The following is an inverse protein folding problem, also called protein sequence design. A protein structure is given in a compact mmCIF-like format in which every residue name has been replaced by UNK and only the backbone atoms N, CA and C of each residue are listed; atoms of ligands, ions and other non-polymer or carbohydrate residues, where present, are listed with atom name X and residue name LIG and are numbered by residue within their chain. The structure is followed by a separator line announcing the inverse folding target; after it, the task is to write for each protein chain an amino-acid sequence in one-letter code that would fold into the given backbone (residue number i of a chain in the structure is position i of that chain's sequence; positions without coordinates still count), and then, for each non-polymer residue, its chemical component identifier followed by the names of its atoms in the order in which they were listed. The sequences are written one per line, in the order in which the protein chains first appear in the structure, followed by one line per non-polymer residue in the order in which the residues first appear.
data_IF_325199966331
#
_entry.id   IF_325199966331
#
_cell.length_a   1.000
_cell.length_b   1.000
_cell.length_c   1.000
_cell.angle_alpha   90.00
_cell.angle_beta   90.00
_cell.angle_gamma   90.00
#
_symmetry.space_group_name_H-M   'P 1'
#
loop_
_entity.id
_entity.type
_entity.pdbx_description
1 polymer ?
#
# COMPACT_ATOMS: atom_id res chain seq x y z
N UNK A 1 -9.33 3.67 18.12
CA UNK A 1 -9.02 4.53 18.92
C UNK A 1 -10.00 5.92 18.46
N UNK A 2 -9.79 6.23 17.34
CA UNK A 2 -11.12 7.94 17.12
C UNK A 2 -12.06 7.18 16.09
N UNK A 3 -11.95 5.70 16.53
CA UNK A 3 -13.70 5.37 15.36
C UNK A 3 -13.88 5.97 13.85
N UNK A 4 -12.60 6.25 13.22
CA UNK A 4 -12.48 6.70 11.88
C UNK A 4 -13.17 5.46 10.79
N UNK A 5 -13.98 6.02 9.84
CA UNK A 5 -14.55 5.22 8.42
C UNK A 5 -13.25 5.77 7.74
N UNK A 6 -12.70 4.32 7.00
CA UNK A 6 -11.46 4.30 6.40
C UNK A 6 -11.72 3.71 4.96
N UNK A 7 -11.60 4.93 4.18
CA UNK A 7 -12.06 4.05 2.54
C UNK A 7 -10.59 3.42 1.80
N UNK A 8 -10.23 2.44 1.50
CA UNK A 8 -9.18 1.95 0.56
C UNK A 8 -9.24 2.40 -0.40
N UNK A 9 -8.05 2.88 -0.97
CA UNK A 9 -7.85 3.33 -2.60
C UNK A 9 -7.08 2.79 -2.83
N UNK A 10 -6.98 1.68 -4.60
CA UNK A 10 -5.66 0.99 -4.87
C UNK A 10 -5.23 1.49 -5.39
N UNK A 11 -3.96 2.23 -5.46
CA UNK A 11 -2.69 3.24 -6.39
C UNK A 11 -1.32 1.92 -6.72
N UNK A 12 -1.25 1.96 -8.28
CA UNK A 12 -0.34 0.77 -8.33
C UNK A 12 0.85 1.76 -8.92
N UNK A 13 1.92 1.60 -8.20
CA UNK A 13 3.43 1.91 -8.47
C UNK A 13 3.74 1.75 -10.42
N UNK A 14 3.07 0.40 -10.94
CA UNK A 14 4.01 0.23 -12.36
C UNK A 14 2.60 1.01 -13.10
N UNK A 15 1.24 1.50 -12.62
CA UNK A 15 1.01 2.98 -13.79
C UNK A 15 1.43 4.12 -13.21
N UNK A 16 1.64 4.19 -12.11
CA UNK A 16 2.45 5.94 -11.92
C UNK A 16 3.49 5.97 -12.66
N UNK A 17 4.27 5.03 -13.08
CA UNK A 17 5.75 5.34 -13.41
C UNK A 17 5.57 4.07 -14.77
N UNK A 18 4.50 4.44 -15.45
CA UNK A 18 4.27 3.47 -16.86
C UNK A 18 5.24 4.28 -17.82
N UNK A 19 5.10 5.62 -18.12
CA UNK A 19 6.01 6.57 -18.87
C UNK A 19 7.31 6.44 -18.21
N UNK A 20 7.91 6.17 -17.28
CA UNK A 20 8.99 6.48 -16.85
C UNK A 20 10.31 5.68 -17.28
N UNK A 21 11.36 5.18 -17.76
CA UNK A 21 12.73 4.61 -18.16
C UNK A 21 12.95 4.08 -17.32
N UNK A 22 12.49 2.53 -16.83
CA UNK A 22 13.20 1.62 -15.77
C UNK A 22 14.52 1.50 -15.73
N UNK A 23 15.23 1.01 -16.68
CA UNK A 23 16.54 0.81 -17.01
C UNK A 23 17.18 1.94 -16.68
N UNK A 24 17.03 3.45 -16.80
CA UNK A 24 17.61 4.31 -16.28
C UNK A 24 17.20 5.15 -15.11
N UNK A 25 16.10 5.27 -14.39
CA UNK A 25 15.87 5.90 -13.28
C UNK A 25 15.90 5.09 -12.12
N UNK A 26 15.49 3.73 -12.03
CA UNK A 26 15.43 2.85 -11.03
C UNK A 26 16.43 1.86 -10.78
N UNK A 27 16.29 1.24 -9.72
CA UNK A 27 17.49 0.03 -9.72
C UNK A 27 16.74 -0.93 -10.43
N UNK A 28 17.79 -2.05 -10.68
CA UNK A 28 17.60 -3.33 -11.10
C UNK A 28 16.44 -4.18 -10.64
N UNK A 29 15.63 -4.63 -10.55
CA UNK A 29 14.17 -5.58 -10.36
C UNK A 29 13.06 -4.61 -10.18
N UNK A 30 13.23 -3.62 -9.79
CA UNK A 30 12.15 -2.62 -9.75
C UNK A 30 10.58 -2.64 -10.63
N UNK A 31 10.88 -3.20 -11.74
CA UNK A 31 9.76 -3.02 -12.53
C UNK A 31 9.02 -4.39 -12.46
N UNK A 32 10.08 -5.75 -11.96
CA UNK A 32 9.32 -7.13 -11.61
C UNK A 32 8.56 -6.47 -10.48
N UNK A 33 9.14 -5.67 -9.77
CA UNK A 33 8.71 -5.51 -8.16
C UNK A 33 7.30 -4.89 -8.24
N UNK A 34 7.12 -3.79 -9.10
CA UNK A 34 6.27 -2.84 -9.31
C UNK A 34 5.11 -3.71 -10.51
N UNK A 35 5.16 -4.80 -11.12
CA UNK A 35 4.32 -5.56 -11.84
C UNK A 35 3.66 -6.94 -10.75
N UNK A 36 4.50 -7.21 -9.84
CA UNK A 36 3.91 -7.88 -8.55
C UNK A 36 2.87 -7.14 -7.86
N UNK A 37 3.33 -6.24 -7.69
CA UNK A 37 2.39 -5.17 -6.91
C UNK A 37 1.16 -4.89 -7.57
N UNK A 38 1.23 -4.92 -8.95
CA UNK A 38 -0.36 -4.67 -9.75
C UNK A 38 -1.00 -6.18 -9.68
N UNK A 39 -0.16 -7.27 -9.90
CA UNK A 39 -0.84 -8.29 -9.73
C UNK A 39 -2.06 -8.62 -8.54
N UNK A 40 -1.13 -8.25 -7.38
CA UNK A 40 -2.19 -8.44 -5.91
C UNK A 40 -2.91 -7.59 -6.05
N UNK A 41 -2.85 -6.35 -6.70
CA UNK A 41 -3.64 -5.05 -6.41
C UNK A 41 -5.21 -5.42 -7.64
N UNK A 42 -5.28 -6.30 -8.76
CA UNK A 42 -5.98 -7.19 -9.45
C UNK A 42 -6.70 -8.01 -8.56
N UNK A 43 -5.95 -8.99 -7.31
CA UNK A 43 -6.91 -9.22 -6.15
C UNK A 43 -7.12 -8.89 -5.65
N UNK A 44 -7.13 -7.73 -5.11
CA UNK A 44 -7.73 -6.91 -4.23
C UNK A 44 -8.72 -6.29 -4.64
N UNK A 45 -8.76 -5.82 -5.91
CA UNK A 45 -10.44 -5.10 -7.00
C UNK A 45 -11.32 -6.02 -6.70
N UNK A 46 -10.51 -7.10 -7.65
CA UNK A 46 -11.66 -8.34 -7.55
C UNK A 46 -12.44 -8.35 -6.53
N UNK A 47 -11.49 -8.53 -5.44
CA UNK A 47 -12.18 -8.93 -3.32
C UNK A 47 -13.56 -8.16 -2.94
N UNK A 48 -12.52 -6.59 -3.63
CA UNK A 48 -13.63 -5.26 -3.33
C UNK A 48 -14.87 -5.20 -3.78
N UNK A 49 -14.56 -5.69 -5.00
CA UNK A 49 -15.99 -5.78 -6.33
C UNK A 49 -17.16 -7.07 -5.67
N UNK A 50 -16.39 -8.25 -5.80
CA UNK A 50 -17.45 -9.05 -5.21
C UNK A 50 -18.08 -9.28 -3.70
N UNK A 51 -17.22 -8.83 -2.36
CA UNK A 51 -17.53 -8.94 -1.48
C UNK A 51 -18.01 -7.25 -0.52
N UNK A 52 -17.10 -6.44 -1.41
CA UNK A 52 -17.71 -4.89 -0.77
C UNK A 52 -16.71 -4.07 -0.11
N UNK A 53 -16.61 -2.94 -0.35
CA UNK A 53 -15.40 -2.04 0.37
C UNK A 53 -14.68 -2.50 1.52
N UNK A 54 -15.24 -3.30 2.69
CA UNK A 54 -15.22 -3.61 4.12
C UNK A 54 -13.97 -4.97 3.99
N UNK A 55 -14.20 -5.60 2.65
CA UNK A 55 -13.24 -6.55 2.55
C UNK A 55 -11.69 -5.92 1.88
N UNK A 56 -11.35 -4.98 1.75
CA UNK A 56 -10.53 -4.64 0.71
C UNK A 56 -9.67 -4.38 2.13
N UNK A 57 -10.21 -4.47 3.20
CA UNK A 57 -9.03 -4.36 4.44
C UNK A 57 -8.69 -5.48 5.31
N UNK A 58 -9.41 -6.34 5.26
CA UNK A 58 -9.13 -7.51 5.57
C UNK A 58 -7.99 -8.41 4.75
N UNK A 59 -8.56 -8.31 3.48
CA UNK A 59 -7.29 -8.60 2.26
C UNK A 59 -6.09 -8.01 2.02
N UNK A 60 -5.99 -6.93 2.37
CA UNK A 60 -4.45 -5.93 2.37
C UNK A 60 -3.78 -5.79 3.77
N UNK A 61 -4.70 -6.04 4.92
CA UNK A 61 -3.79 -6.81 5.93
C UNK A 61 -3.31 -7.87 5.56
N UNK A 62 -3.79 -9.12 5.07
CA UNK A 62 -3.83 -10.50 5.45
C UNK A 62 -2.21 -10.11 4.15
N UNK A 63 -2.73 -9.46 3.29
CA UNK A 63 -1.44 -9.66 2.06
C UNK A 63 -0.28 -8.58 2.72
N UNK A 64 -0.25 -7.84 3.66
CA UNK A 64 0.63 -7.08 4.26
C UNK A 64 1.57 -8.01 5.10
N UNK A 65 0.87 -8.62 6.05
CA UNK A 65 1.08 -9.51 7.27
C UNK A 65 2.19 -10.88 6.26
N UNK A 66 1.97 -11.14 4.75
CA UNK A 66 2.34 -12.33 4.52
C UNK A 66 3.59 -11.86 4.10
N UNK A 67 3.70 -10.54 3.55
CA UNK A 67 5.21 -9.78 3.24
C UNK A 67 6.44 -8.95 4.16
N UNK A 68 5.48 -8.57 4.87
CA UNK A 68 6.21 -7.87 5.86
C UNK A 68 6.44 -8.20 7.32
N UNK A 69 5.61 -9.02 7.70
CA UNK A 69 5.95 -9.88 9.12
C UNK A 69 6.35 -11.30 9.06
N UNK A 70 6.99 -11.69 8.14
CA UNK A 70 7.72 -12.68 7.76
C UNK A 70 9.44 -12.55 8.14
N UNK A 71 9.71 -13.44 8.84
CA UNK A 71 11.29 -13.27 9.07
C UNK A 71 11.96 -14.43 7.99
N UNK A 72 12.88 -14.13 6.93
CA UNK A 72 13.25 -14.21 5.96
C UNK A 72 13.80 -15.91 6.33
N UNK A 73 14.20 -17.38 5.89
CA UNK A 73 15.16 -17.63 5.84
C UNK A 73 16.56 -17.52 5.27
N UNK A 74 17.38 -17.56 6.42
CA UNK A 74 18.51 -17.25 6.14
C UNK A 74 19.02 -17.48 4.81
N UNK A 75 19.74 -16.87 3.71
CA UNK A 75 20.05 -16.93 2.64
C UNK A 75 18.58 -17.20 0.91
N UNK A 76 17.09 -17.03 1.79
CA UNK A 76 16.46 -17.14 0.90
C UNK A 76 15.69 -15.32 0.44
N UNK A 77 15.37 -15.39 -0.79
CA UNK A 77 15.54 -14.07 -1.57
C UNK A 77 13.37 -13.91 -1.58
N UNK A 78 13.11 -13.79 -0.70
CA UNK A 78 11.58 -13.51 0.21
C UNK A 78 10.94 -13.17 -1.18
N UNK A 79 11.96 -11.59 -2.21
CA UNK A 79 10.76 -11.44 -2.86
C UNK A 79 10.38 -12.46 -4.21
N UNK A 80 10.91 -13.68 -4.40
CA UNK A 80 10.81 -14.48 -5.51
C UNK A 80 9.63 -15.46 -4.81
N UNK A 81 8.79 -15.53 -3.95
CA UNK A 81 7.42 -16.03 -3.39
C UNK A 81 6.35 -14.94 -3.53
N UNK A 82 6.69 -13.85 -3.79
CA UNK A 82 5.67 -12.47 -3.33
C UNK A 82 4.70 -12.69 -5.06
N UNK A 83 3.87 -12.85 -5.09
CA UNK A 83 2.53 -12.60 -6.00
C UNK A 83 2.89 -13.58 -6.70
N UNK A 84 3.21 -14.68 -5.96
CA UNK A 84 3.02 -16.02 -7.22
C UNK A 84 1.80 -16.45 -6.78
N UNK A 85 1.13 -17.52 -7.71
CA UNK A 85 -0.26 -18.11 -7.30
C UNK A 85 -0.60 -18.83 -6.38
N UNK A 86 0.31 -19.37 -5.67
CA UNK A 86 0.46 -20.33 -4.14
C UNK A 86 0.58 -18.88 -3.54
N UNK A 87 1.42 -18.11 -3.08
CA UNK A 87 1.40 -17.12 -1.95
C UNK A 87 -0.41 -16.14 -2.24
N UNK A 88 -0.63 -15.66 -3.19
CA UNK A 88 -1.97 -15.10 -3.34
C UNK A 88 -3.17 -16.13 -2.86
N UNK A 89 -3.10 -17.32 -3.58
CA UNK A 89 -3.89 -18.45 -2.61
C UNK A 89 -4.04 -18.59 -1.11
N UNK A 90 -2.97 -18.50 -0.57
CA UNK A 90 -2.69 -18.49 0.84
C UNK A 90 -3.15 -17.17 1.45
N UNK A 91 -2.79 -15.41 0.94
CA UNK A 91 -3.27 -14.86 1.47
C UNK A 91 -5.26 -14.53 1.30
N UNK A 92 -5.49 -15.17 -0.16
CA UNK A 92 -6.97 -15.23 -0.46
C UNK A 92 -7.52 -16.20 1.25
N UNK A 93 -7.38 -17.19 1.52
CA UNK A 93 -7.24 -17.74 2.37
C UNK A 93 -7.36 -17.54 3.60
N UNK A 94 -5.90 -16.71 4.27
CA UNK A 94 -5.66 -16.21 5.44
C UNK A 94 -7.15 -15.05 5.61
N UNK A 95 -7.22 -14.31 4.85
CA UNK A 95 -8.59 -13.19 4.78
C UNK A 95 -9.93 -13.99 4.63
N UNK A 96 -9.86 -15.27 4.27
CA UNK A 96 -11.07 -15.88 4.52
C UNK A 96 -12.12 -15.90 3.37
N UNK A 97 -11.36 -15.36 2.30
CA UNK A 97 -11.75 -15.33 0.35
C UNK A 97 -11.89 -16.64 -0.04
N UNK A 98 -12.91 -16.65 -1.12
CA UNK A 98 -12.63 -17.65 -1.98
C UNK A 98 -11.30 -17.78 -2.99
N UNK A 99 -10.87 -18.75 -3.69
CA UNK A 99 -9.93 -18.92 -4.23
C UNK A 99 -10.24 -18.56 -5.93
N UNK A 100 -11.53 -18.13 -6.16
CA UNK A 100 -11.78 -17.77 -7.59
C UNK A 100 -11.21 -16.71 -7.51
N UNK A 101 -11.08 -15.33 -6.80
CA UNK A 101 -10.62 -14.72 -7.10
C UNK A 101 -9.28 -14.40 -7.73
N UNK A 102 -8.49 -15.54 -7.53
CA UNK A 102 -6.58 -15.61 -8.21
C UNK A 102 -6.95 -15.37 -9.54
N UNK A 103 -8.08 -15.64 -10.19
CA UNK A 103 -7.77 -15.38 -11.81
C UNK A 103 -7.83 -14.25 -11.80
N UNK A 104 -8.18 -13.24 -11.10
CA UNK A 104 -8.21 -11.76 -11.20
C UNK A 104 -6.38 -11.54 -11.49
N UNK A 105 -6.00 -11.73 -10.65
CA UNK A 105 -4.06 -11.92 -11.24
C UNK A 105 -3.44 -11.46 -11.95
N UNK A 106 -4.35 -12.29 -13.68
CA UNK A 106 -3.94 -12.40 -14.16
C UNK A 106 -4.56 -11.57 -15.46
N UNK A 107 -5.84 -11.40 -15.09
CA UNK A 107 -7.21 -10.34 -15.79
C UNK A 107 -6.46 -8.98 -15.69
N UNK A 108 -6.01 -8.51 -17.02
CA UNK A 108 -5.62 -7.21 -17.45
C UNK A 108 -6.96 -6.02 -17.04
N UNK A 109 -8.69 -6.48 -17.26
CA UNK A 109 -9.78 -5.90 -17.32
C UNK A 109 -9.76 -4.94 -16.05
N UNK A 110 -8.73 -5.63 -15.05
CA UNK A 110 -9.03 -4.77 -13.47
C UNK A 110 -7.78 -3.62 -13.88
N UNK A 111 -7.20 -3.75 -15.01
CA UNK A 111 -6.12 -2.45 -14.69
C UNK A 111 -6.68 -1.10 -14.96
N UNK A 112 -8.37 -1.00 -15.43
CA UNK A 112 -9.01 -0.05 -15.57
C UNK A 112 -9.38 0.60 -14.08
N UNK A 113 -9.57 -0.26 -13.60
CA UNK A 113 -10.28 0.67 -11.67
C UNK A 113 -8.72 1.20 -11.19
N UNK A 114 -7.90 0.07 -11.78
CA UNK A 114 -6.60 0.46 -10.69
C UNK A 114 -5.94 1.67 -11.80
N UNK A 115 -6.05 1.83 -12.55
CA UNK A 115 -5.87 3.32 -13.46
C UNK A 115 -6.69 4.21 -12.59
N UNK A 116 -8.07 3.78 -13.12
CA UNK A 116 -8.93 5.34 -12.54
C UNK A 116 -8.56 5.77 -10.88
N UNK A 117 -7.75 4.96 -10.23
CA UNK A 117 -7.80 4.96 -8.80
C UNK A 117 -6.35 5.75 -8.98
N UNK A 118 -5.41 5.03 -9.57
CA UNK A 118 -4.14 6.22 -9.07
C UNK A 118 -4.02 7.53 -10.20
N UNK A 119 -4.85 7.71 -10.97
CA UNK A 119 -5.22 9.32 -11.57
C UNK A 119 -6.07 9.82 -10.27
N UNK A 120 -6.92 9.62 -9.78
CA UNK A 120 -7.24 10.19 -8.71
C UNK A 120 -6.48 10.62 -8.11
N UNK A 121 -5.61 9.49 -7.20
CA UNK A 121 -4.59 10.33 -6.19
C UNK A 121 -3.71 11.12 -6.39
N UNK A 122 -3.26 10.92 -7.67
CA UNK A 122 -2.16 11.79 -8.32
C UNK A 122 -2.89 13.41 -8.87
N UNK A 123 -4.00 13.62 -9.09
CA UNK A 123 -5.08 14.54 -9.07
C UNK A 123 -5.03 14.95 -8.13
N UNK A 124 -4.40 14.30 -6.53
CA UNK A 124 -5.23 15.23 -5.68
C UNK A 124 -3.59 15.15 -4.94
N UNK A 125 -2.48 14.93 -5.63
CA UNK A 125 -1.23 15.32 -4.65
C UNK A 125 0.26 15.80 -5.59
N UNK A 126 -0.16 15.35 -6.97
CA UNK A 126 0.61 15.43 -7.83
C UNK A 126 1.27 14.40 -8.05
N UNK A 127 2.09 14.12 -9.44
CA UNK A 127 2.64 12.86 -9.51
C UNK A 127 3.84 12.57 -9.17
N UNK A 128 4.53 13.88 -8.54
CA UNK A 128 5.99 13.49 -7.97
C UNK A 128 6.13 12.71 -6.25
N UNK A 129 5.07 12.10 -6.06
CA UNK A 129 4.84 11.81 -4.57
C UNK A 129 4.50 9.76 -4.63
N UNK A 130 4.91 9.43 -3.62
CA UNK A 130 5.31 7.89 -3.22
C UNK A 130 3.46 7.20 -3.04
N UNK A 131 3.93 6.35 -2.01
CA UNK A 131 2.16 6.17 -0.88
C UNK A 131 3.07 5.81 0.51
N UNK A 132 1.82 6.22 1.15
CA UNK A 132 0.45 6.36 1.07
C UNK A 132 0.20 7.49 0.91
N UNK A 133 -1.09 7.83 -0.03
CA UNK A 133 -2.05 9.39 0.17
C UNK A 133 -2.94 8.69 0.96
N UNK A 134 -3.19 9.84 1.48
CA UNK A 134 -3.96 10.08 2.59
C UNK A 134 -4.98 11.45 2.28
N UNK A 135 -6.60 11.27 2.07
CA UNK A 135 -6.94 12.27 2.38
C UNK A 135 -8.27 12.37 3.71
N UNK A 136 -8.09 14.08 3.85
CA UNK A 136 -8.96 13.84 4.97
C UNK A 136 -10.43 14.78 4.84
N UNK A 137 -11.48 14.11 5.07
CA UNK A 137 -12.54 14.52 4.26
C UNK A 137 -13.24 14.39 3.34
N UNK A 138 -12.94 13.14 2.60
CA UNK A 138 -13.18 12.94 1.26
C UNK A 138 -14.45 13.56 0.93
N UNK A 139 -15.25 13.96 -0.29
CA UNK A 139 -14.03 13.87 -1.31
C UNK A 139 -13.41 15.47 -1.08
N UNK A 140 -13.87 16.23 -0.67
CA UNK A 140 -13.13 18.05 -1.01
C UNK A 140 -11.75 18.09 -0.14
N UNK A 141 -11.81 17.23 1.24
CA UNK A 141 -10.88 17.61 2.08
C UNK A 141 -9.32 17.36 1.79
N UNK A 142 -8.33 17.92 2.05
CA UNK A 142 -7.02 18.07 2.01
C UNK A 142 -6.23 16.63 1.39
N UNK A 143 -5.66 16.35 0.69
CA UNK A 143 -4.71 14.89 0.66
C UNK A 143 -3.03 15.76 0.83
N UNK A 144 -2.64 14.50 1.10
CA UNK A 144 -0.82 14.52 1.58
C UNK A 144 -0.35 13.31 1.07
N UNK A 145 0.70 13.21 0.21
CA UNK A 145 1.84 11.84 0.64
C UNK A 145 1.97 11.64 1.88
N UNK A 146 1.63 10.43 2.53
CA UNK A 146 2.64 10.64 3.85
C UNK A 146 1.00 10.21 5.15
N UNK A 147 1.80 10.30 6.42
CA UNK A 147 2.85 10.63 6.82
C UNK A 147 3.88 9.21 6.55
N UNK A 148 5.13 9.00 6.40
CA UNK A 148 6.24 7.66 6.43
C UNK A 148 6.36 8.04 7.48
N UNK A 149 5.99 6.73 8.36
CA UNK A 149 6.28 6.25 10.07
C UNK A 149 7.30 5.50 9.78
N UNK A 150 8.77 5.10 10.81
CA UNK A 150 9.51 3.96 10.36
C UNK A 150 9.08 3.04 11.16
N UNK A 151 8.17 2.92 12.52
CA UNK A 151 7.45 2.44 13.39
C UNK A 151 6.51 2.92 14.53
N UNK A 152 5.32 1.86 14.43
CA UNK A 152 4.13 2.09 15.35
C UNK A 152 4.60 2.93 16.18
N UNK A 153 4.01 3.86 16.97
CA UNK A 153 4.24 4.35 18.27
C UNK A 153 3.50 3.72 18.82
N UNK A 154 4.69 3.33 20.59
CA UNK A 154 4.08 2.23 21.34
C UNK A 154 2.68 2.21 22.25
N UNK A 155 2.23 3.63 22.20
CA UNK A 155 1.04 3.22 23.09
C UNK A 155 0.11 4.10 21.99
N UNK A 156 -1.48 3.56 22.70
CA UNK A 156 -2.70 4.57 22.02
C UNK A 156 -2.53 6.25 22.05
N UNK A 157 -1.95 6.59 23.02
CA UNK A 157 -1.57 8.19 23.05
C UNK A 157 -1.27 8.52 22.33
N UNK A 158 0.19 8.17 22.36
CA UNK A 158 1.04 8.77 20.84
C UNK A 158 0.95 8.40 19.58
N UNK A 159 0.07 7.36 19.55
CA UNK A 159 -0.71 7.54 17.82
C UNK A 159 -1.79 8.15 17.68
N UNK A 160 -2.50 8.67 18.90
CA UNK A 160 -3.19 9.89 18.90
C UNK A 160 -3.11 11.16 18.85
N UNK A 161 -1.77 11.45 19.23
CA UNK A 161 -1.02 12.71 19.30
C UNK A 161 -0.09 12.41 18.01
N UNK A 162 0.42 11.51 17.22
CA UNK A 162 0.73 11.64 15.98
C UNK A 162 -0.55 12.07 15.05
N UNK A 163 -1.52 11.65 15.00
CA UNK A 163 -2.97 11.40 14.07
C UNK A 163 -2.63 13.38 13.96
N UNK A 164 -2.94 13.38 15.17
CA UNK A 164 -3.77 14.64 15.17
C UNK A 164 -2.92 15.99 14.56
N UNK A 165 -1.60 15.61 15.13
CA UNK A 165 -0.36 16.49 14.54
C UNK A 165 -0.41 16.54 13.15
N UNK A 166 -0.55 15.80 12.60
CA UNK A 166 -0.48 15.43 11.25
C UNK A 166 -1.92 15.81 10.52
N UNK A 167 -3.03 15.44 10.63
CA UNK A 167 -4.41 16.23 10.86
C UNK A 167 -4.69 18.12 10.32
N UNK A 168 -3.50 18.28 11.88
CA UNK A 168 -3.44 19.94 11.93
C UNK A 168 -2.46 20.50 10.71
N UNK A 169 -1.36 20.05 10.53
CA UNK A 169 -0.44 20.33 9.20
C UNK A 169 -1.09 20.12 8.30
N UNK A 170 -1.84 19.48 8.08
CA UNK A 170 -2.39 19.12 6.62
C UNK A 170 -3.97 19.94 6.44
N UNK A 171 -4.74 20.46 7.54
CA UNK A 171 -5.62 21.18 6.97
C UNK A 171 -5.40 22.77 7.08
N UNK A 172 -4.25 22.95 7.66
CA UNK A 172 -3.20 24.54 7.09
C UNK A 172 -3.18 24.59 5.66
N UNK A 173 -3.92 25.29 5.31
CA UNK A 173 -3.78 26.08 3.77
C UNK A 173 -2.40 26.54 3.50
N UNK A 174 -1.42 27.02 4.31
CA UNK A 174 -0.41 27.30 4.09
C UNK A 174 0.99 25.96 4.43
N UNK A 175 0.64 25.26 4.63
CA UNK A 175 1.51 24.25 4.74
C UNK A 175 1.53 23.35 3.73
N UNK A 176 2.74 23.18 2.91
CA UNK A 176 2.80 22.61 1.66
C UNK A 176 3.43 21.07 1.69
N UNK A 177 4.93 20.98 2.61
CA UNK A 177 5.45 19.82 2.90
C UNK A 177 6.29 19.73 3.54
N UNK A 178 6.32 18.76 4.27
CA UNK A 178 7.65 18.20 5.33
C UNK A 178 8.66 17.02 5.29
N UNK A 179 9.76 16.92 4.67
CA UNK A 179 10.47 15.91 4.41
C UNK A 179 11.58 16.14 5.21
N UNK A 180 12.14 14.49 5.33
CA UNK A 180 13.56 13.93 5.54
C UNK A 180 14.23 12.97 4.57
N UNK A 181 15.20 13.15 4.33
CA UNK A 181 15.51 12.01 3.34
C UNK A 181 16.43 10.98 4.24
N UNK A 182 17.24 11.70 5.36
CA UNK A 182 17.51 10.83 6.70
C UNK A 182 16.91 10.01 7.43
N UNK A 183 16.52 8.78 7.19
CA UNK A 183 15.15 7.94 7.51
C UNK A 183 15.81 7.21 8.25
N UNK A 184 14.94 6.57 9.98
CA UNK A 184 15.42 5.36 10.64
C UNK A 184 15.51 4.06 9.72
N UNK A 185 15.80 2.95 9.83
CA UNK A 185 15.29 1.78 9.13
C UNK A 185 14.04 1.40 9.72
N UNK A 186 12.96 0.89 8.77
CA UNK A 186 12.00 0.34 9.12
C UNK A 186 11.96 -0.93 10.48
N UNK A 187 11.10 -0.97 11.26
CA UNK A 187 11.28 -1.87 12.37
C UNK A 187 10.30 -2.97 11.55
N UNK A 188 10.02 -3.82 10.91
CA UNK A 188 9.96 -4.84 10.25
C UNK A 188 10.16 -6.13 10.07
N UNK A 189 9.69 -7.08 10.90
CA UNK A 189 10.17 -9.01 10.50
C UNK A 189 11.29 -9.05 9.61
N UNK A 190 9.92 -8.89 8.51
CA UNK A 190 11.55 -8.44 7.17
C UNK A 190 12.54 -8.19 7.37
N UNK A 191 12.62 -7.23 7.80
CA UNK A 191 14.25 -6.43 7.80
C UNK A 191 14.73 -6.61 8.71
N UNK A 192 14.34 -7.03 9.74
CA UNK A 192 15.10 -6.69 11.44
C UNK A 192 15.71 -8.07 11.80
N UNK A 193 14.35 -9.22 11.04
CA UNK A 193 14.75 -10.71 11.20
C UNK A 193 14.25 -11.12 12.74
N UNK A 194 13.43 -10.31 13.75
CA UNK A 194 12.93 -10.19 14.86
C UNK A 194 11.45 -10.79 14.27
N UNK A 195 10.98 -11.69 14.70
CA UNK A 195 9.80 -11.99 15.23
C UNK A 195 8.67 -11.04 15.71
N UNK A 196 7.41 -10.56 15.44
CA UNK A 196 6.92 -9.81 16.72
C UNK A 196 6.75 -10.77 17.84
#
# INVERSE_FOLDING_TARGET
LRGLTVQWRLITLSILNEERDYDAEFPEGYQEGHDKGRRMLRVAASVRASEGPAALERFYEALGRSIWHVVPESGADFRQHVATDEHLAGVLEAAGFDASHLVASTDRSWDEVLRAETQEAIGRTGPEVGTPILTFGPPDGPSIFGPVISAVPETDEECLELYDTVLALVSNPSFSELKRTNRPSLDLPILTGRAD
#
